data_IF_152634426524
#
_entry.id   IF_152634426524
#
_cell.length_a   1.000
_cell.length_b   1.000
_cell.length_c   1.000
_cell.angle_alpha   90.00
_cell.angle_beta   90.00
_cell.angle_gamma   90.00
#
_symmetry.space_group_name_H-M   'P 1'
#
loop_
_entity.id
_entity.type
_entity.pdbx_description
1 polymer ?
#
# COMPACT_ATOMS: atom_id res chain seq x y z
N UNK A 1 -34.60 -35.22 -16.19
CA UNK A 1 -34.03 -34.09 -15.13
C UNK A 1 -35.26 -32.96 -16.44
N UNK A 2 -35.64 -32.59 -15.95
CA UNK A 2 -36.87 -31.65 -16.85
C UNK A 2 -35.90 -30.05 -17.16
N UNK A 3 -36.36 -29.62 -18.00
CA UNK A 3 -36.05 -28.60 -19.04
C UNK A 3 -35.94 -27.48 -18.08
N UNK A 4 -36.68 -27.37 -16.68
CA UNK A 4 -36.96 -26.14 -16.11
C UNK A 4 -35.38 -25.96 -14.59
N UNK A 5 -35.23 -27.41 -14.81
CA UNK A 5 -34.47 -27.68 -13.73
C UNK A 5 -33.31 -27.06 -14.28
N UNK A 6 -32.85 -26.37 -15.06
CA UNK A 6 -31.60 -26.47 -15.77
C UNK A 6 -31.02 -24.54 -15.38
N UNK A 7 -32.64 -24.03 -15.51
CA UNK A 7 -32.51 -22.55 -15.34
C UNK A 7 -32.38 -22.26 -14.35
N UNK A 8 -32.29 -22.75 -13.00
CA UNK A 8 -32.72 -22.54 -11.63
C UNK A 8 -31.15 -21.95 -11.15
N UNK A 9 -30.23 -22.56 -11.72
CA UNK A 9 -28.53 -22.30 -10.65
C UNK A 9 -27.64 -21.47 -12.11
N UNK A 10 -27.80 -19.75 -11.23
CA UNK A 10 -26.86 -19.33 -11.60
C UNK A 10 -26.84 -18.07 -10.29
N UNK A 11 -26.41 -18.77 -9.20
CA UNK A 11 -25.98 -17.95 -8.35
C UNK A 11 -24.66 -17.22 -8.83
N UNK A 12 -24.77 -15.74 -9.13
CA UNK A 12 -23.97 -14.44 -9.32
C UNK A 12 -23.47 -14.04 -8.06
N UNK A 13 -22.28 -15.15 -7.33
CA UNK A 13 -21.76 -14.60 -6.53
C UNK A 13 -20.81 -13.44 -7.15
N UNK A 14 -21.17 -11.92 -6.61
CA UNK A 14 -20.38 -11.06 -6.78
C UNK A 14 -19.27 -11.39 -6.26
N UNK A 15 -18.09 -11.41 -6.73
CA UNK A 15 -16.36 -11.32 -6.24
C UNK A 15 -16.12 -9.85 -6.36
N UNK A 16 -15.81 -9.10 -5.63
CA UNK A 16 -15.54 -7.86 -5.28
C UNK A 16 -13.89 -7.90 -6.11
N UNK A 17 -13.56 -7.15 -6.92
CA UNK A 17 -12.46 -7.27 -7.43
C UNK A 17 -11.38 -6.40 -6.70
N UNK A 18 -11.05 -7.20 -5.48
CA UNK A 18 -9.76 -6.53 -4.44
C UNK A 18 -8.59 -5.62 -5.19
N UNK A 19 -7.89 -4.23 -4.78
CA UNK A 19 -7.07 -3.64 -5.36
C UNK A 19 -5.73 -4.53 -5.06
N UNK A 20 -5.02 -4.80 -5.71
CA UNK A 20 -3.50 -4.96 -5.39
C UNK A 20 -2.02 -4.18 -5.61
N UNK A 21 -1.29 -4.16 -5.03
CA UNK A 21 0.14 -3.28 -5.06
C UNK A 21 0.60 -3.81 -6.32
N UNK A 22 0.71 -2.64 -7.37
CA UNK A 22 1.48 -3.22 -8.74
C UNK A 22 3.38 -3.22 -8.17
N UNK A 23 3.38 -3.12 -6.40
CA UNK A 23 5.41 -3.17 -6.26
C UNK A 23 5.32 -4.23 -5.31
N UNK A 24 4.45 -4.92 -4.84
CA UNK A 24 4.67 -5.91 -3.60
C UNK A 24 3.51 -6.47 -4.00
N UNK A 25 2.57 -6.98 -5.00
CA UNK A 25 1.18 -8.01 -5.31
C UNK A 25 1.11 -8.31 -4.49
N UNK A 26 0.89 -7.54 -2.82
CA UNK A 26 -0.39 -7.35 -1.81
C UNK A 26 -1.71 -6.81 -2.23
N UNK A 27 -3.12 -7.39 -1.12
CA UNK A 27 -4.16 -6.74 -0.98
C UNK A 27 -3.77 -5.32 -0.36
N UNK A 28 -4.61 -4.64 -1.08
CA UNK A 28 -4.99 -3.08 -0.53
C UNK A 28 -6.61 -3.25 -0.02
N UNK A 29 -6.72 -2.83 1.15
CA UNK A 29 -8.04 -2.74 2.18
C UNK A 29 -8.48 -1.42 1.66
N UNK A 30 -9.75 -1.93 1.40
CA UNK A 30 -10.65 -1.51 1.25
C UNK A 30 -10.85 -0.25 1.82
N UNK A 31 -11.02 1.01 0.20
CA UNK A 31 -10.73 2.06 0.96
C UNK A 31 -9.50 3.29 1.21
N UNK A 32 -8.42 2.43 0.98
CA UNK A 32 -6.72 2.89 1.18
C UNK A 32 -6.61 3.29 -0.59
N UNK A 33 -6.18 4.02 -0.91
CA UNK A 33 -5.34 3.94 -2.19
C UNK A 33 -4.05 4.11 -2.68
N UNK A 34 -3.33 3.66 -1.16
CA UNK A 34 -1.82 3.58 -1.71
C UNK A 34 -1.76 1.96 -0.64
N UNK A 35 -0.59 1.58 -0.84
CA UNK A 35 0.23 0.50 -0.14
C UNK A 35 0.99 0.83 1.00
N UNK A 36 0.32 0.53 1.98
CA UNK A 36 0.42 1.32 3.50
C UNK A 36 2.23 0.51 3.83
N UNK A 37 2.41 -0.57 3.45
CA UNK A 37 3.93 -0.88 3.41
C UNK A 37 4.81 -0.60 2.48
N UNK A 38 4.43 -0.73 1.10
CA UNK A 38 5.02 0.39 0.19
C UNK A 38 5.64 1.60 1.03
N UNK A 39 4.55 2.39 1.65
CA UNK A 39 4.67 3.60 2.00
C UNK A 39 5.55 3.57 3.07
N UNK A 40 5.35 2.69 4.35
CA UNK A 40 6.29 2.78 5.34
C UNK A 40 8.15 2.96 4.71
N UNK A 41 8.03 1.63 4.15
CA UNK A 41 9.29 1.94 3.37
C UNK A 41 10.35 2.90 3.05
N UNK A 42 9.43 3.61 2.20
CA UNK A 42 9.38 5.09 1.60
C UNK A 42 9.81 5.92 2.51
N UNK A 43 9.39 6.21 3.78
CA UNK A 43 9.06 7.01 5.16
C UNK A 43 10.53 6.48 5.99
N UNK A 44 10.88 5.12 5.92
CA UNK A 44 12.11 5.27 6.67
C UNK A 44 13.54 5.58 5.91
N UNK A 45 13.42 5.44 4.75
CA UNK A 45 14.50 5.73 3.66
C UNK A 45 14.64 7.20 3.56
N UNK A 46 13.11 7.86 3.68
CA UNK A 46 12.93 9.71 3.97
C UNK A 46 14.20 9.85 5.27
N UNK A 47 13.52 9.18 6.50
CA UNK A 47 14.28 9.63 7.52
C UNK A 47 15.60 9.54 7.76
N UNK A 48 16.34 8.60 7.25
CA UNK A 48 17.42 7.98 7.39
C UNK A 48 18.42 9.04 5.95
N UNK A 49 17.68 9.89 5.12
CA UNK A 49 18.48 10.63 4.09
C UNK A 49 18.08 11.79 5.10
N UNK A 50 16.99 12.36 5.90
CA UNK A 50 17.08 13.29 6.51
C UNK A 50 18.33 13.82 7.77
N UNK A 51 18.53 12.36 8.65
CA UNK A 51 19.22 12.24 9.47
C UNK A 51 21.00 12.46 9.20
N UNK A 52 21.20 12.03 8.29
CA UNK A 52 22.46 12.26 7.59
C UNK A 52 22.89 13.42 7.01
N UNK A 53 21.64 14.04 6.66
CA UNK A 53 21.91 15.66 6.30
C UNK A 53 22.17 16.18 7.62
N UNK A 54 21.00 16.01 8.86
CA UNK A 54 21.68 17.03 10.13
C UNK A 54 22.98 16.65 10.60
N UNK A 55 23.52 15.59 10.78
CA UNK A 55 24.46 15.28 11.11
C UNK A 55 25.56 16.12 10.38
N UNK A 56 25.39 16.58 9.17
CA UNK A 56 26.59 16.87 7.89
C UNK A 56 26.58 18.95 8.48
N UNK A 57 25.71 19.03 8.91
CA UNK A 57 25.64 20.64 9.39
C UNK A 57 26.74 20.45 10.80
N UNK A 58 27.61 21.36 10.43
CA UNK A 58 28.74 21.68 11.20
C UNK A 58 27.93 22.78 12.22
N UNK A 59 28.11 22.53 13.67
CA UNK A 59 27.95 23.48 14.71
C UNK A 59 28.54 24.45 14.48
N UNK A 60 27.71 25.44 13.89
CA UNK A 60 28.63 26.83 14.11
C UNK A 60 29.18 27.15 15.21
N UNK A 61 29.97 27.36 15.77
CA UNK A 61 30.37 27.01 17.15
C UNK A 61 30.78 28.49 17.08
N UNK A 62 29.24 29.70 17.78
CA UNK A 62 29.29 30.91 18.08
C UNK A 62 29.83 31.20 19.20
N UNK A 63 31.40 31.74 18.98
CA UNK A 63 32.55 32.06 20.28
C UNK A 63 32.56 33.89 19.91
N UNK A 64 31.66 33.98 20.38
CA UNK A 64 32.26 35.74 20.75
C UNK A 64 31.26 35.99 21.97
#
# INVERSE_FOLDING_TARGET
MSKYERYKKQSVEYIDPHKHCKRCDKMIDEGITYCSECYTILQEKKKKKWFKFKKKKPKTEEFD
#
